data_IF_509459787028
#
_entry.id   IF_509459787028
#
_cell.length_a   1.000
_cell.length_b   1.000
_cell.length_c   1.000
_cell.angle_alpha   90.00
_cell.angle_beta   90.00
_cell.angle_gamma   90.00
#
_symmetry.space_group_name_H-M   'P 1'
#
loop_
_entity.id
_entity.type
_entity.pdbx_description
1 polymer ?
#
# COMPACT_ATOMS: atom_id res chain seq x y z
N UNK A 1 1.74 25.94 4.82
CA UNK A 1 0.40 24.81 4.57
C UNK A 1 1.25 23.59 4.25
N UNK A 2 2.20 23.69 3.48
CA UNK A 2 2.45 22.54 2.91
C UNK A 2 3.10 21.20 4.00
N UNK A 3 3.97 22.06 4.85
CA UNK A 3 4.85 21.40 5.96
C UNK A 3 3.59 20.93 7.14
N UNK A 4 2.46 21.47 7.23
CA UNK A 4 1.35 21.40 8.15
C UNK A 4 0.53 20.15 7.59
N UNK A 5 0.59 20.24 6.48
CA UNK A 5 -0.70 19.44 5.95
C UNK A 5 0.35 17.97 5.87
N UNK A 6 1.47 17.58 5.57
CA UNK A 6 2.13 16.29 5.85
C UNK A 6 2.20 15.77 7.22
N UNK A 7 2.13 16.79 7.55
CA UNK A 7 1.85 16.29 9.63
C UNK A 7 0.73 16.09 9.70
N UNK A 8 -0.37 15.86 9.23
CA UNK A 8 -1.59 15.12 8.96
C UNK A 8 -1.27 13.88 8.13
N UNK A 9 -0.72 13.60 7.63
CA UNK A 9 -0.82 12.01 6.40
C UNK A 9 -0.14 11.21 7.03
N UNK A 10 0.99 11.88 7.91
CA UNK A 10 2.10 10.42 8.40
C UNK A 10 1.89 10.13 9.74
N UNK A 11 1.11 10.78 10.74
CA UNK A 11 1.33 10.23 12.09
C UNK A 11 -0.08 9.55 12.40
N UNK A 12 -0.61 8.59 12.18
CA UNK A 12 -1.32 7.73 12.87
C UNK A 12 -0.22 7.37 14.10
N UNK A 13 -0.79 7.42 15.23
CA UNK A 13 0.31 6.26 16.22
C UNK A 13 -0.09 4.90 16.29
N UNK A 14 1.06 4.20 16.18
CA UNK A 14 1.13 3.08 16.21
C UNK A 14 0.40 2.25 17.44
N UNK A 15 -0.22 1.16 17.22
CA UNK A 15 -1.51 0.83 18.66
C UNK A 15 -0.16 -0.14 18.77
N UNK A 16 -0.81 -0.49 20.16
CA UNK A 16 0.76 -1.51 21.00
C UNK A 16 0.32 -2.71 20.60
N UNK A 17 1.55 -3.16 20.30
CA UNK A 17 1.72 -5.11 20.22
C UNK A 17 0.62 -5.93 20.71
N UNK A 18 0.33 -5.55 21.65
CA UNK A 18 -0.75 -6.92 22.84
C UNK A 18 -2.11 -6.84 21.66
N UNK A 19 -2.23 -5.48 21.44
CA UNK A 19 -3.51 -5.65 20.07
C UNK A 19 -3.38 -5.62 19.04
N UNK A 20 -2.28 -6.04 18.52
CA UNK A 20 -2.14 -6.74 16.79
C UNK A 20 -1.84 -7.64 17.09
N UNK A 21 -0.55 -8.16 18.23
CA UNK A 21 -0.53 -9.63 18.41
C UNK A 21 -1.79 -10.73 17.92
N UNK A 22 -2.69 -10.79 18.71
CA UNK A 22 -3.49 -11.43 18.98
C UNK A 22 -4.57 -11.30 17.14
N UNK A 23 -4.46 -10.31 16.24
CA UNK A 23 -4.71 -9.99 15.58
C UNK A 23 -4.06 -11.29 14.03
N UNK A 24 -2.56 -11.28 14.35
CA UNK A 24 -1.67 -12.35 13.58
C UNK A 24 -1.88 -13.45 14.11
N UNK A 25 -2.13 -13.91 14.90
CA UNK A 25 -2.27 -15.24 15.46
C UNK A 25 -3.48 -15.95 15.00
N UNK A 26 -4.66 -15.35 15.42
CA UNK A 26 -5.97 -15.58 15.10
C UNK A 26 -5.81 -16.01 13.19
N UNK A 27 -5.61 -14.67 12.57
CA UNK A 27 -5.67 -14.67 11.60
C UNK A 27 -4.62 -15.80 10.35
N UNK A 28 -3.57 -16.13 10.63
CA UNK A 28 -2.86 -17.16 10.46
C UNK A 28 -2.77 -18.44 11.10
N UNK A 29 -3.03 -18.91 12.28
CA UNK A 29 -3.92 -19.96 12.96
C UNK A 29 -2.27 -20.23 13.55
N UNK A 30 -1.34 -19.63 13.89
CA UNK A 30 -0.19 -19.91 14.72
C UNK A 30 0.38 -18.92 15.62
N UNK A 31 0.96 -19.30 16.82
CA UNK A 31 1.74 -17.96 17.36
C UNK A 31 2.78 -17.46 16.24
N UNK A 32 3.44 -16.31 16.67
CA UNK A 32 4.31 -15.42 16.02
C UNK A 32 5.64 -15.95 15.44
N UNK A 33 6.12 -16.47 17.14
CA UNK A 33 7.25 -16.74 16.76
C UNK A 33 7.06 -18.48 16.19
N UNK A 34 6.11 -19.69 16.24
CA UNK A 34 6.12 -20.20 15.27
C UNK A 34 5.96 -19.93 13.55
N UNK A 35 5.36 -18.74 13.28
CA UNK A 35 5.12 -17.96 12.08
C UNK A 35 6.17 -17.59 11.16
N UNK A 36 7.12 -16.68 12.27
CA UNK A 36 8.72 -16.53 11.83
C UNK A 36 9.36 -16.93 12.39
N UNK A 37 10.48 -15.94 12.42
CA UNK A 37 11.85 -16.59 12.58
C UNK A 37 12.58 -15.62 13.87
N UNK A 38 11.87 -14.02 13.01
CA UNK A 38 12.08 -13.17 14.06
C UNK A 38 10.90 -12.16 13.73
N UNK A 39 10.60 -11.45 14.67
CA UNK A 39 9.18 -10.42 14.60
C UNK A 39 9.84 -9.45 15.17
N UNK A 40 9.85 -7.98 14.35
CA UNK A 40 9.66 -6.78 15.32
C UNK A 40 8.93 -6.56 16.15
N UNK A 41 8.72 -6.17 17.42
CA UNK A 41 7.20 -5.88 18.04
C UNK A 41 6.75 -4.52 17.71
N UNK A 42 8.00 -2.95 17.25
CA UNK A 42 8.10 -2.09 16.63
C UNK A 42 7.44 -1.57 15.45
N UNK A 43 6.15 -1.04 14.98
CA UNK A 43 5.76 -1.04 13.77
C UNK A 43 6.86 0.01 13.34
N UNK A 44 7.16 -0.35 11.89
CA UNK A 44 8.07 0.56 11.02
C UNK A 44 7.48 1.65 9.74
N UNK A 45 6.14 1.24 10.18
CA UNK A 45 5.19 2.53 9.44
C UNK A 45 3.77 1.85 10.17
N UNK A 46 3.06 2.96 10.04
CA UNK A 46 1.38 3.14 10.58
C UNK A 46 0.61 3.58 9.40
N UNK A 47 -0.45 3.70 9.45
CA UNK A 47 -1.65 4.06 8.18
C UNK A 47 -2.89 4.12 9.20
N UNK A 48 -3.95 4.53 8.44
CA UNK A 48 -5.03 4.64 8.99
C UNK A 48 -5.59 3.31 9.41
N UNK A 49 -5.81 2.45 8.08
CA UNK A 49 -6.21 0.60 9.04
C UNK A 49 -5.59 -0.12 9.52
N UNK A 50 -3.86 0.02 8.92
CA UNK A 50 -3.22 -0.89 9.20
C UNK A 50 -2.09 -0.60 10.09
N UNK A 51 -0.84 -1.22 10.28
CA UNK A 51 0.59 -1.03 10.34
C UNK A 51 1.42 -2.19 10.08
N UNK A 52 2.71 -1.89 9.59
CA UNK A 52 3.57 -3.06 9.27
C UNK A 52 4.96 -3.24 10.01
N UNK A 53 5.31 -4.26 10.16
CA UNK A 53 5.85 -4.76 10.57
C UNK A 53 7.18 -5.36 10.10
N UNK A 54 8.76 -5.41 10.40
CA UNK A 54 9.65 -6.32 9.59
C UNK A 54 9.59 -7.29 10.42
N UNK A 55 9.95 -8.21 9.79
CA UNK A 55 10.06 -9.73 10.17
C UNK A 55 10.91 -10.61 9.28
N UNK A 56 11.17 -11.57 10.12
CA UNK A 56 12.16 -12.52 8.38
C UNK A 56 11.39 -14.28 8.77
N UNK A 57 11.31 -14.65 8.10
CA UNK A 57 11.01 -16.14 7.60
C UNK A 57 11.99 -16.97 8.10
N UNK A 58 11.86 -18.24 8.39
CA UNK A 58 12.72 -19.40 8.60
C UNK A 58 13.73 -19.83 7.60
N UNK A 59 13.91 -19.44 6.20
CA UNK A 59 14.90 -19.50 4.80
C UNK A 59 15.15 -17.97 4.91
N UNK A 60 15.33 -17.25 6.38
CA UNK A 60 16.27 -16.55 6.08
C UNK A 60 15.77 -14.62 5.48
N UNK A 61 14.74 -15.17 4.72
CA UNK A 61 14.14 -14.27 4.06
C UNK A 61 13.45 -13.11 4.96
N UNK A 62 13.79 -11.77 4.68
CA UNK A 62 13.30 -10.50 5.47
C UNK A 62 11.82 -10.14 4.58
N UNK A 63 11.03 -10.13 5.30
CA UNK A 63 9.27 -9.60 5.16
C UNK A 63 8.85 -8.33 5.58
N UNK A 64 8.41 -7.71 5.29
CA UNK A 64 7.28 -6.62 5.68
C UNK A 64 6.08 -7.24 5.90
N UNK A 65 5.07 -7.61 7.27
CA UNK A 65 3.82 -7.76 7.73
C UNK A 65 3.20 -6.78 8.04
N UNK A 66 2.20 -6.25 6.98
CA UNK A 66 0.97 -5.67 7.06
C UNK A 66 0.03 -6.27 8.15
N UNK A 67 -0.46 -5.42 9.05
CA UNK A 67 -1.62 -6.06 9.62
C UNK A 67 -2.54 -5.30 10.33
N UNK A 68 -4.09 -5.21 9.91
CA UNK A 68 -5.13 -4.55 10.40
C UNK A 68 -5.31 -4.46 11.43
N UNK A 69 -5.65 -3.21 12.04
CA UNK A 69 -6.28 -2.89 13.15
C UNK A 69 -7.36 -3.91 13.75
N UNK A 70 -7.47 -4.28 14.75
CA UNK A 70 -8.74 -4.66 15.19
C UNK A 70 -9.87 -4.31 15.54
N UNK A 71 -11.13 -5.02 14.44
CA UNK A 71 -11.77 -3.63 14.61
C UNK A 71 -12.43 -3.18 13.67
N UNK A 72 -11.29 -2.37 12.67
CA UNK A 72 -11.33 -1.69 11.63
C UNK A 72 -12.45 -1.80 10.29
N UNK A 73 -12.73 -3.12 10.23
CA UNK A 73 -14.39 -3.52 8.73
C UNK A 73 -15.36 -3.10 10.04
N UNK A 74 -15.59 -3.27 11.04
CA UNK A 74 -16.73 -3.10 11.71
C UNK A 74 -17.01 -1.56 11.93
N UNK A 75 -15.74 -0.72 11.89
CA UNK A 75 -15.43 0.66 12.10
C UNK A 75 -15.90 1.23 10.78
N UNK A 76 -15.11 0.77 9.67
CA UNK A 76 -15.67 1.58 8.61
C UNK A 76 -17.21 1.32 7.83
N UNK A 77 -17.80 0.05 8.05
CA UNK A 77 -19.13 -0.14 8.25
C UNK A 77 -20.22 0.61 8.68
N UNK A 78 -19.70 1.08 10.12
CA UNK A 78 -20.66 2.14 11.31
C UNK A 78 -20.60 3.53 10.57
N UNK A 79 -19.33 3.90 10.17
CA UNK A 79 -18.91 5.50 9.50
C UNK A 79 -19.29 5.50 7.94
N UNK A 80 -19.68 4.22 7.26
CA UNK A 80 -20.41 4.21 6.25
C UNK A 80 -21.98 4.56 6.17
N UNK A 81 -22.43 3.81 7.46
CA UNK A 81 -23.84 3.65 7.43
C UNK A 81 -24.67 4.94 7.97
N UNK A 82 -23.10 5.97 8.99
CA UNK A 82 -23.43 7.02 9.61
C UNK A 82 -23.57 8.51 8.16
N UNK A 83 -22.81 8.12 7.44
CA UNK A 83 -22.55 8.85 5.95
C UNK A 83 -23.50 8.89 5.06
N UNK A 84 -24.19 7.13 5.22
CA UNK A 84 -25.62 7.43 4.38
C UNK A 84 -26.41 8.31 4.88
N UNK A 85 -27.08 7.90 6.29
CA UNK A 85 -27.92 8.35 6.74
C UNK A 85 -27.92 10.06 6.59
N UNK A 86 -26.90 10.87 6.74
CA UNK A 86 -26.69 12.02 7.21
C UNK A 86 -26.60 12.60 5.57
N UNK A 87 -26.26 12.32 4.51
CA UNK A 87 -27.06 12.39 3.00
C UNK A 87 -28.16 12.17 2.83
N UNK A 88 -28.80 11.28 3.06
CA UNK A 88 -30.06 11.20 3.47
C UNK A 88 -31.02 11.80 3.25
N UNK A 89 -30.72 12.55 5.11
CA UNK A 89 -31.05 13.61 5.35
C UNK A 89 -31.20 15.02 4.81
N UNK A 90 -29.51 14.90 4.21
CA UNK A 90 -29.56 16.39 3.81
C UNK A 90 -29.66 16.67 2.18
N UNK A 91 -29.93 15.85 1.95
CA UNK A 91 -31.07 15.20 0.61
C UNK A 91 -32.49 16.17 0.36
N UNK A 92 -32.77 15.73 1.62
CA UNK A 92 -34.44 16.23 1.88
C UNK A 92 -34.52 17.93 1.87
N UNK A 93 -33.10 18.38 2.34
CA UNK A 93 -33.27 19.91 2.47
C UNK A 93 -32.32 21.01 0.88
N UNK A 94 -31.58 20.15 1.01
CA UNK A 94 -30.72 20.32 -0.78
C UNK A 94 -31.07 19.53 -1.43
N UNK A 95 -31.65 20.26 -3.10
CA UNK A 95 -32.00 19.53 -4.16
C UNK A 95 -30.89 19.62 -5.18
N UNK A 96 -29.86 20.45 -5.23
CA UNK A 96 -28.65 20.87 -5.92
C UNK A 96 -27.71 19.96 -6.23
N UNK A 97 -26.88 19.57 -5.22
CA UNK A 97 -26.37 18.83 -5.09
C UNK A 97 -26.88 17.81 -4.25
N UNK A 98 -26.80 16.39 -5.43
CA UNK A 98 -26.79 14.95 -4.77
C UNK A 98 -25.34 14.27 -4.28
N UNK A 99 -25.04 13.97 -2.97
CA UNK A 99 -23.94 12.90 -3.03
C UNK A 99 -24.01 11.91 -2.96
N UNK A 100 -25.63 11.05 -2.74
CA UNK A 100 -25.66 9.97 -2.93
C UNK A 100 -25.25 8.80 -3.63
N UNK A 101 -25.15 9.52 -4.94
CA UNK A 101 -23.93 8.40 -5.69
C UNK A 101 -22.33 8.82 -4.99
N UNK A 102 -21.87 9.57 -4.63
CA UNK A 102 -20.39 9.34 -3.69
C UNK A 102 -20.71 8.04 -3.02
N UNK A 103 -21.50 8.56 -2.01
CA UNK A 103 -21.89 7.12 -1.06
C UNK A 103 -21.72 6.02 -1.45
N UNK A 104 -22.65 5.63 -2.50
CA UNK A 104 -22.94 4.40 -3.05
C UNK A 104 -21.64 4.11 -3.58
N UNK A 105 -20.34 4.73 -4.16
CA UNK A 105 -19.43 4.37 -4.51
C UNK A 105 -18.46 4.13 -3.30
N UNK A 106 -18.54 4.91 -2.00
CA UNK A 106 -17.12 4.50 -1.20
C UNK A 106 -18.07 3.42 -0.79
N UNK A 107 -19.13 2.79 -0.82
CA UNK A 107 -19.66 1.76 0.07
C UNK A 107 -19.74 0.53 -1.15
N UNK A 108 -19.49 0.44 -2.39
CA UNK A 108 -18.49 -0.62 -3.55
C UNK A 108 -17.05 -0.62 -2.94
N UNK A 109 -16.58 0.17 -2.79
CA UNK A 109 -14.62 0.19 -2.64
C UNK A 109 -14.75 -0.10 -1.51
N UNK A 110 -15.28 0.27 -0.40
CA UNK A 110 -14.55 0.22 1.19
C UNK A 110 -14.14 -1.29 1.80
N UNK A 111 -15.28 -2.40 1.07
CA UNK A 111 -14.85 -3.97 1.59
C UNK A 111 -13.43 -4.21 0.56
N UNK A 112 -13.02 -3.29 -0.18
CA UNK A 112 -12.14 -3.98 -1.24
C UNK A 112 -10.71 -3.71 -0.08
N UNK A 113 -10.94 -1.86 0.29
CA UNK A 113 -9.81 -1.88 1.02
C UNK A 113 -9.43 -2.43 2.23
N UNK A 114 -10.50 -3.03 2.93
CA UNK A 114 -10.50 -3.89 3.73
C UNK A 114 -9.73 -5.21 3.86
N UNK A 115 -9.61 -5.47 2.61
CA UNK A 115 -9.31 -6.88 2.39
C UNK A 115 -7.91 -6.82 1.59
N UNK A 116 -6.93 -7.73 2.39
CA UNK A 116 -5.58 -7.73 2.12
C UNK A 116 -5.26 -9.09 1.01
N UNK A 117 -6.42 -9.36 0.76
CA UNK A 117 -6.23 -10.20 -0.57
C UNK A 117 -6.21 -9.61 -1.88
N UNK A 118 -7.12 -8.54 -1.64
CA UNK A 118 -7.00 -7.80 -3.03
C UNK A 118 -5.80 -6.92 -3.18
N UNK A 119 -5.43 -6.33 -1.95
CA UNK A 119 -4.28 -6.14 -2.40
C UNK A 119 -3.11 -6.72 -2.92
N UNK A 120 -2.93 -7.91 -1.77
CA UNK A 120 -1.44 -8.95 -2.62
C UNK A 120 -1.85 -9.31 -4.30
N UNK A 121 -3.28 -9.52 -4.45
CA UNK A 121 -3.85 -9.83 -6.12
C UNK A 121 -3.12 -8.29 -7.09
N UNK A 122 -3.46 -7.21 -6.58
CA UNK A 122 -3.07 -6.24 -7.31
C UNK A 122 -1.69 -6.19 -7.32
N UNK A 123 -0.66 -5.97 -6.57
CA UNK A 123 0.55 -6.63 -6.13
C UNK A 123 1.09 -7.36 -7.45
N UNK A 124 0.68 -8.78 -7.07
CA UNK A 124 1.03 -9.68 -8.51
C UNK A 124 0.52 -9.24 -9.68
N UNK A 125 -0.67 -8.81 -10.06
CA UNK A 125 -1.38 -8.54 -11.50
C UNK A 125 -0.29 -7.07 -11.77
N UNK A 126 0.11 -6.45 -11.40
CA UNK A 126 1.51 -5.42 -11.57
C UNK A 126 2.32 -6.23 -11.56
N UNK A 127 2.98 -6.94 -10.28
CA UNK A 127 4.40 -7.47 -10.79
C UNK A 127 4.88 -8.37 -12.16
N UNK A 128 3.24 -9.00 -12.93
CA UNK A 128 3.09 -10.02 -14.16
C UNK A 128 3.02 -8.34 -15.35
N UNK A 129 2.77 -7.53 -15.22
CA UNK A 129 2.64 -6.64 -15.98
C UNK A 129 3.59 -5.62 -16.21
N UNK A 130 4.55 -5.53 -15.44
CA UNK A 130 5.83 -5.16 -15.38
C UNK A 130 7.13 -5.97 -15.50
N UNK A 131 6.93 -7.63 -15.61
CA UNK A 131 7.56 -8.50 -15.61
C UNK A 131 8.89 -8.43 -16.87
N UNK A 132 9.24 -7.38 -17.60
CA UNK A 132 10.22 -7.34 -18.26
C UNK A 132 10.83 -6.04 -17.85
N UNK A 133 10.52 -4.92 -16.93
CA UNK A 133 11.26 -3.83 -16.69
C UNK A 133 12.20 -4.84 -15.39
N UNK A 134 13.70 -4.28 -15.24
CA UNK A 134 15.02 -4.64 -14.29
C UNK A 134 14.61 -3.47 -13.24
N UNK A 135 13.94 -2.34 -14.17
CA UNK A 135 14.34 -1.19 -12.96
C UNK A 135 13.02 -0.71 -11.92
N UNK A 136 12.10 -1.74 -11.79
CA UNK A 136 11.10 -1.86 -10.56
C UNK A 136 11.48 -2.81 -10.29
N UNK A 137 10.57 -2.69 -8.74
CA UNK A 137 10.50 -3.60 -8.12
C UNK A 137 8.99 -3.99 -7.31
N UNK A 138 8.38 -5.00 -7.60
CA UNK A 138 7.42 -5.38 -6.58
C UNK A 138 7.21 -6.36 -5.42
N UNK A 139 7.24 -6.24 -4.41
CA UNK A 139 7.09 -6.78 -3.25
C UNK A 139 6.48 -8.58 -3.79
N UNK A 140 7.26 -10.02 -3.60
CA UNK A 140 6.47 -10.95 -3.83
C UNK A 140 5.93 -11.19 -2.40
N UNK A 141 4.03 -11.70 -2.87
CA UNK A 141 3.61 -12.00 -1.60
C UNK A 141 3.35 -13.22 -0.79
N UNK A 142 3.28 -13.63 -0.02
CA UNK A 142 3.85 -15.05 1.12
C UNK A 142 2.32 -15.42 1.16
N UNK A 143 1.43 -15.82 0.96
CA UNK A 143 0.02 -16.43 1.31
C UNK A 143 -0.09 -17.29 1.69
N UNK A 144 0.60 -18.21 2.25
CA UNK A 144 1.15 -18.69 3.44
C UNK A 144 1.19 -18.09 4.43
N UNK A 145 1.53 -17.12 4.88
CA UNK A 145 1.48 -16.26 5.47
C UNK A 145 0.68 -14.64 5.77
N UNK A 146 -0.31 -15.24 4.64
CA UNK A 146 -1.27 -14.29 4.33
C UNK A 146 -2.74 -14.40 4.59
N UNK A 147 -3.23 -13.50 4.73
CA UNK A 147 -5.02 -13.60 5.22
C UNK A 147 -5.51 -12.34 4.62
N UNK A 148 -7.39 -12.47 4.80
CA UNK A 148 -8.19 -10.86 4.76
C UNK A 148 -7.32 -9.46 6.00
N UNK A 149 -6.87 -9.94 6.30
CA UNK A 149 -6.01 -8.91 7.83
C UNK A 149 -5.05 -8.91 7.62
N UNK A 150 -4.35 -9.85 7.43
CA UNK A 150 -2.40 -10.12 7.40
C UNK A 150 -1.72 -10.07 6.30
N UNK A 151 -1.32 -8.88 5.50
CA UNK A 151 -0.89 -9.69 4.33
C UNK A 151 1.08 -9.34 4.34
N UNK A 152 1.29 -10.43 4.24
CA UNK A 152 3.23 -10.60 4.22
C UNK A 152 3.68 -10.89 2.96
N UNK A 153 4.61 -9.97 3.07
CA UNK A 153 5.51 -9.70 1.34
C UNK A 153 6.94 -9.38 1.43
N UNK A 154 7.33 -9.52 0.58
CA UNK A 154 9.21 -9.50 0.70
C UNK A 154 9.23 -7.66 1.66
N UNK A 155 10.57 -7.78 2.14
CA UNK A 155 10.54 -6.02 2.81
C UNK A 155 11.71 -5.90 1.75
N UNK A 156 11.21 -4.06 1.06
CA UNK A 156 11.72 -2.95 -0.02
C UNK A 156 12.69 -2.44 1.31
N UNK A 157 13.87 -3.01 1.07
CA UNK A 157 14.91 -2.67 1.88
C UNK A 157 15.69 -1.07 0.66
N UNK A 158 14.48 -0.04 0.77
CA UNK A 158 14.99 1.24 0.02
C UNK A 158 14.72 2.74 0.80
N UNK A 159 15.36 3.90 0.13
CA UNK A 159 15.27 5.16 0.59
C UNK A 159 13.95 5.53 0.27
N UNK A 160 13.18 6.13 0.82
CA UNK A 160 12.06 7.07 0.58
C UNK A 160 12.16 7.78 -0.94
N UNK A 161 11.09 7.84 -1.54
CA UNK A 161 11.78 8.69 -2.58
C UNK A 161 11.66 10.04 -2.42
N UNK A 162 10.81 10.32 -1.64
CA UNK A 162 11.04 12.02 -1.08
C UNK A 162 12.13 12.22 -0.04
N UNK A 163 12.88 11.51 0.22
CA UNK A 163 14.37 11.51 0.94
C UNK A 163 15.39 11.75 -0.18
N UNK A 164 15.57 12.89 -0.55
CA UNK A 164 16.62 13.16 -1.89
C UNK A 164 17.54 13.32 -1.46
N UNK A 165 18.08 13.95 0.28
CA UNK A 165 19.60 13.90 0.78
C UNK A 165 20.06 12.86 1.11
N UNK A 166 19.24 11.93 1.10
CA UNK A 166 19.75 10.65 1.68
C UNK A 166 19.98 9.78 0.21
N UNK A 167 19.20 9.73 -0.56
CA UNK A 167 19.56 9.56 -1.95
C UNK A 167 20.67 9.96 -2.76
N UNK A 168 20.93 11.10 -2.50
CA UNK A 168 22.29 11.96 -2.67
C UNK A 168 23.45 11.41 -2.00
N UNK A 169 23.54 11.01 -0.60
CA UNK A 169 24.25 10.35 0.38
C UNK A 169 24.82 9.11 -0.28
N UNK A 170 24.02 8.26 -0.60
CA UNK A 170 23.77 6.88 -1.25
C UNK A 170 24.37 7.16 -2.70
N UNK A 171 24.98 8.13 -3.34
CA UNK A 171 25.23 8.59 -4.45
C UNK A 171 24.10 7.63 -5.39
N UNK A 172 23.15 8.59 -5.15
CA UNK A 172 22.04 8.14 -6.49
C UNK A 172 21.99 9.09 -7.52
N UNK A 173 21.81 8.79 -8.34
CA UNK A 173 21.63 9.88 -9.62
C UNK A 173 19.37 10.57 -9.54
N UNK A 174 19.19 11.68 -8.47
CA UNK A 174 17.66 11.54 -7.89
C UNK A 174 17.35 12.23 -9.62
N UNK A 175 17.97 13.29 -10.78
CA UNK A 175 17.59 13.24 -12.15
C UNK A 175 16.81 12.27 -12.85
N UNK A 176 17.66 10.91 -12.55
CA UNK A 176 17.64 9.66 -13.45
C UNK A 176 16.45 8.81 -12.87
N UNK A 177 16.26 8.79 -11.47
CA UNK A 177 15.31 8.62 -10.62
C UNK A 177 13.64 9.11 -11.08
N UNK A 178 13.41 10.33 -11.29
CA UNK A 178 12.43 11.13 -11.72
C UNK A 178 12.00 10.53 -12.81
N UNK A 179 13.25 10.81 -13.95
CA UNK A 179 12.88 10.20 -15.27
C UNK A 179 11.95 8.72 -14.92
N UNK A 180 12.83 8.12 -14.84
CA UNK A 180 12.39 6.05 -14.22
C UNK A 180 11.03 6.07 -13.94
N UNK A 181 10.76 7.37 -12.87
CA UNK A 181 9.14 7.22 -12.32
C UNK A 181 8.44 7.98 -13.05
N UNK A 182 8.47 8.92 -14.09
CA UNK A 182 7.91 9.61 -15.06
C UNK A 182 7.44 8.33 -16.16
N UNK A 183 8.31 7.44 -16.57
CA UNK A 183 8.52 6.42 -18.17
C UNK A 183 7.51 5.28 -17.54
N UNK A 184 7.84 4.57 -15.67
CA UNK A 184 7.24 3.57 -15.14
C UNK A 184 5.54 4.48 -15.29
N UNK A 185 4.90 5.53 -14.66
CA UNK A 185 3.67 5.86 -14.66
C UNK A 185 3.13 5.98 -15.98
N UNK A 186 4.16 6.64 -16.90
CA UNK A 186 3.33 6.68 -18.55
C UNK A 186 3.00 5.08 -19.27
N UNK A 187 4.12 3.86 -18.77
CA UNK A 187 4.32 3.21 -18.92
C UNK A 187 3.30 2.19 -18.30
N UNK A 188 2.53 2.46 -17.46
CA UNK A 188 1.18 1.62 -16.64
C UNK A 188 0.27 2.42 -17.32
N UNK A 189 0.33 3.29 -17.61
CA UNK A 189 -0.86 4.04 -17.83
C UNK A 189 -1.24 4.18 -19.09
N UNK A 190 -0.84 4.53 -19.91
CA UNK A 190 -0.63 4.86 -21.54
C UNK A 190 -0.16 3.45 -22.45
N UNK A 191 0.48 2.21 -21.76
CA UNK A 191 0.63 1.20 -22.67
C UNK A 191 0.30 -0.34 -22.06
N UNK A 192 -0.01 0.10 -20.63
CA UNK A 192 -0.31 -1.58 -20.36
C UNK A 192 -1.82 -0.54 -19.37
N UNK A 193 -2.98 -0.43 -19.29
CA UNK A 193 -3.50 0.59 -18.91
C UNK A 193 -3.94 0.21 -17.44
N UNK A 194 -3.25 -0.06 -17.01
CA UNK A 194 -3.59 -0.47 -15.09
C UNK A 194 -2.20 0.05 -14.50
N UNK A 195 -2.83 1.19 -13.26
CA UNK A 195 -1.38 1.73 -13.08
C UNK A 195 -1.74 1.45 -10.83
N UNK A 196 -0.95 1.86 -10.62
CA UNK A 196 -1.39 2.39 -9.11
C UNK A 196 -1.81 3.50 -8.98
N UNK A 197 -2.86 3.67 -8.17
CA UNK A 197 -3.45 5.08 -8.24
C UNK A 197 -3.23 6.12 -6.48
N UNK A 198 -2.45 5.38 -6.03
CA UNK A 198 -1.69 6.32 -5.02
C UNK A 198 -0.85 6.41 -4.97
N UNK A 199 0.05 6.86 -5.39
CA UNK A 199 1.22 7.81 -5.80
C UNK A 199 1.74 8.38 -4.38
N UNK A 200 1.74 7.94 -3.32
CA UNK A 200 2.00 8.74 -2.58
C UNK A 200 3.62 8.38 -2.16
N UNK A 201 4.50 9.27 -1.81
CA UNK A 201 5.74 9.34 -1.21
C UNK A 201 6.23 8.21 -0.48
N UNK A 202 5.01 7.88 0.69
CA UNK A 202 5.55 6.99 1.24
C UNK A 202 5.25 5.09 0.93
N UNK A 203 4.57 5.09 -0.36
CA UNK A 203 4.65 4.21 -1.20
C UNK A 203 5.26 3.75 -2.38
N UNK A 204 6.63 4.49 -2.57
CA UNK A 204 7.91 4.47 -3.03
C UNK A 204 8.92 4.78 -2.80
N UNK A 205 10.00 3.94 -2.89
CA UNK A 205 10.94 3.69 -2.47
C UNK A 205 12.04 3.26 -3.58
N UNK A 206 13.43 4.10 -3.25
CA UNK A 206 14.15 4.09 -4.31
C UNK A 206 15.48 3.14 -3.89
N UNK A 207 15.76 1.93 -4.63
CA UNK A 207 16.94 0.77 -3.69
C UNK A 207 17.98 0.80 -5.09
N UNK A 208 18.81 1.26 -3.99
CA UNK A 208 20.36 1.03 -5.24
C UNK A 208 20.43 -0.29 -5.75
N UNK A 209 21.27 -0.19 -6.65
CA UNK A 209 21.20 -1.35 -7.69
C UNK A 209 22.59 -2.17 -6.88
N UNK A 210 22.62 -3.68 -6.71
CA UNK A 210 24.07 -3.82 -6.44
C UNK A 210 24.70 -4.15 -7.48
N UNK A 211 24.57 -3.99 -8.85
CA UNK A 211 25.49 -3.92 -9.51
C UNK A 211 26.11 -2.48 -9.41
N UNK A 212 27.39 -2.06 -9.55
CA UNK A 212 27.60 -0.77 -9.77
C UNK A 212 28.05 -0.12 -11.13
N UNK A 213 26.89 0.88 -11.06
CA UNK A 213 27.36 1.95 -12.40
C UNK A 213 25.70 1.67 -12.87
N UNK A 214 24.76 0.12 -12.46
CA UNK A 214 23.36 0.26 -12.70
C UNK A 214 22.42 1.03 -12.17
N UNK A 215 21.62 1.70 -12.55
CA UNK A 215 20.36 2.76 -12.46
C UNK A 215 19.85 2.34 -10.83
N UNK A 216 19.73 2.97 -9.94
CA UNK A 216 18.75 2.72 -8.60
C UNK A 216 17.23 2.02 -9.45
N UNK A 217 16.40 1.31 -8.52
CA UNK A 217 15.48 0.76 -9.17
C UNK A 217 14.01 1.71 -8.11
N UNK A 218 13.17 1.56 -8.86
CA UNK A 218 11.91 1.90 -8.22
C UNK A 218 11.33 0.37 -7.25
N UNK A 219 11.07 0.64 -6.12
CA UNK A 219 10.26 -0.04 -5.29
C UNK A 219 8.77 -0.08 -5.23
N UNK A 220 8.23 -0.36 -5.25
CA UNK A 220 6.14 0.25 -4.98
C UNK A 220 5.49 -0.78 -4.02
N UNK A 221 5.29 -0.42 -2.91
CA UNK A 221 4.21 -0.67 -1.61
C UNK A 221 2.85 -0.29 -2.11
N UNK A 222 2.10 -0.82 -1.27
CA UNK A 222 0.63 -1.04 -1.32
C UNK A 222 0.10 -0.71 -2.27
N UNK A 223 -0.81 -1.73 -2.46
CA UNK A 223 -1.34 -1.90 -3.94
C UNK A 223 -3.31 -2.15 -3.84
N UNK A 224 -3.59 -1.07 -2.94
CA UNK A 224 -4.86 -1.26 -2.38
C UNK A 224 -5.80 -0.42 -3.47
N UNK A 225 -4.85 0.84 -3.92
CA UNK A 225 -6.01 1.81 -4.98
C UNK A 225 -5.01 1.05 -6.14
N UNK A 226 -5.40 0.30 -6.67
CA UNK A 226 -4.97 -0.26 -8.26
C UNK A 226 -6.38 -0.11 -9.34
N UNK A 227 -6.08 0.43 -10.06
CA UNK A 227 -7.05 1.18 -11.53
C UNK A 227 -6.82 0.30 -12.46
N UNK A 228 -7.50 -0.13 -13.20
CA UNK A 228 -7.68 -0.57 -15.00
C UNK A 228 -8.27 0.37 -15.66
N UNK A 229 -8.12 1.26 -16.83
CA UNK A 229 -8.44 1.45 -17.68
C UNK A 229 -9.57 1.05 -18.45
N UNK A 230 -10.81 1.74 -19.07
CA UNK A 230 -11.18 0.64 -20.18
C UNK A 230 -10.70 0.89 -21.50
N UNK A 231 -10.92 -0.47 -22.22
CA UNK A 231 -10.15 -0.69 -23.15
C UNK A 231 -10.85 0.80 -24.49
N UNK A 232 -11.53 1.48 -23.94
CA UNK A 232 -12.02 2.78 -24.81
C UNK A 232 -11.05 3.77 -24.54
N UNK A 233 -10.41 3.68 -23.75
CA UNK A 233 -8.83 5.16 -23.27
C UNK A 233 -7.81 4.36 -24.00
N UNK A 234 -7.38 3.12 -24.61
CA UNK A 234 -6.01 2.48 -24.97
C UNK A 234 -6.28 2.98 -26.21
N UNK A 235 -7.47 3.40 -27.01
CA UNK A 235 -7.36 3.30 -28.73
C UNK A 235 -7.75 4.87 -29.35
N UNK A 236 -7.42 5.11 -28.45
CA UNK A 236 -7.38 7.13 -28.51
C UNK A 236 -5.44 7.77 -28.61
#
# INVERSE_FOLDING_TARGET
YVRTLSLLQDQVPPRPWAEMRPVIERELGGSVDALYAEFDREAIAAASLAQVYRARLHDGTDVAVKVQYPGVAALVRHDLDALRLLVNIWAKFEQVIDFRPVVDEMERNAPEEVDFVHEGQAAERVAALLADRDDVLIPRIYWDRSSKRVLTMDYIDGIKISDVDAQRAAGIDTPRVADTLIDLFNTMILERGMFHADPHPGNLFVVPNEVEGEPARIGLVDFGLTKTLPDEFREQ
#
